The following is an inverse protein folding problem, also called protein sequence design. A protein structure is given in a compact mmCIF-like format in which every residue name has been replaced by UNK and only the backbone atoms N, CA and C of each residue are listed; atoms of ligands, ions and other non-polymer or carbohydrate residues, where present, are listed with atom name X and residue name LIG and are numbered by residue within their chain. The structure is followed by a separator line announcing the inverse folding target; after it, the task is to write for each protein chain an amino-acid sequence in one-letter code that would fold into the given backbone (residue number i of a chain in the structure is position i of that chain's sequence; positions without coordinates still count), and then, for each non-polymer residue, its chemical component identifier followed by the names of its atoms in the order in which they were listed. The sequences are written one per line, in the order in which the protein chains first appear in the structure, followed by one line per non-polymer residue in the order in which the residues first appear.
data_IF_078990707665
#
_entry.id   IF_078990707665
#
_cell.length_a   1.000
_cell.length_b   1.000
_cell.length_c   1.000
_cell.angle_alpha   90.00
_cell.angle_beta   90.00
_cell.angle_gamma   90.00
#
_symmetry.space_group_name_H-M   'P 1'
#
loop_
_entity.id
_entity.type
_entity.pdbx_description
1 polymer ?
#
# COMPACT_ATOMS: atom_id res chain seq x y z
N UNK A 1 3.75 3.26 -8.28
CA UNK A 1 2.56 4.10 -8.93
C UNK A 1 1.97 4.99 -7.66
N UNK A 2 1.65 5.96 -7.70
CA UNK A 2 1.69 6.92 -6.52
C UNK A 2 -0.09 6.60 -6.16
N UNK A 3 -0.79 6.78 -5.04
CA UNK A 3 -2.28 6.43 -4.65
C UNK A 3 -3.14 5.19 -5.93
N UNK A 4 -1.74 4.50 -6.49
CA UNK A 4 -2.25 2.56 -7.22
C UNK A 4 -2.96 3.29 -7.87
N UNK A 5 -3.00 4.47 -9.13
CA UNK A 5 -3.65 5.14 -9.97
C UNK A 5 -5.30 6.03 -9.78
N UNK A 6 -5.28 6.13 -8.17
CA UNK A 6 -6.37 6.69 -7.78
C UNK A 6 -7.71 6.52 -8.71
N UNK A 7 -8.95 6.06 -8.68
CA UNK A 7 -10.33 6.15 -9.05
C UNK A 7 -10.20 5.29 -10.35
N UNK A 8 -10.16 5.57 -11.35
CA UNK A 8 -10.36 4.73 -12.60
C UNK A 8 -9.41 3.89 -13.10
N UNK A 9 -7.98 3.89 -11.95
CA UNK A 9 -7.26 2.45 -12.50
C UNK A 9 -6.64 1.92 -11.59
N UNK A 10 -7.47 1.93 -10.38
CA UNK A 10 -7.15 0.78 -9.72
C UNK A 10 -6.77 -0.75 -10.19
N UNK A 11 -7.82 -1.28 -10.67
CA UNK A 11 -7.95 -2.64 -11.18
C UNK A 11 -6.57 -2.35 -12.44
N UNK A 12 -6.27 -1.67 -13.16
CA UNK A 12 -5.09 -1.67 -14.14
C UNK A 12 -3.78 -1.59 -13.11
N UNK A 13 -3.71 -0.72 -11.95
CA UNK A 13 -2.27 -0.63 -11.25
C UNK A 13 -2.22 -1.88 -10.80
N UNK A 14 -2.98 -2.37 -9.98
CA UNK A 14 -2.94 -3.60 -9.37
C UNK A 14 -2.43 -5.20 -10.30
N UNK A 15 -2.78 -5.21 -11.58
CA UNK A 15 -2.94 -6.01 -12.75
C UNK A 15 -1.70 -5.86 -13.27
N UNK A 16 -1.07 -4.88 -13.62
CA UNK A 16 0.27 -4.19 -13.75
C UNK A 16 1.06 -4.51 -12.86
N UNK A 17 0.86 -4.46 -11.61
CA UNK A 17 2.12 -4.73 -10.57
C UNK A 17 2.32 -6.13 -9.95
N UNK A 18 1.44 -7.13 -10.58
CA UNK A 18 1.40 -8.25 -10.56
C UNK A 18 2.34 -8.68 -11.82
N UNK A 19 2.09 -8.22 -12.91
CA UNK A 19 2.96 -8.69 -14.28
C UNK A 19 4.29 -8.72 -13.94
N UNK A 20 4.17 -7.12 -13.65
CA UNK A 20 6.00 -6.34 -13.57
C UNK A 20 6.63 -6.34 -12.47
N UNK A 21 7.60 -7.01 -12.37
CA UNK A 21 8.76 -7.46 -11.09
C UNK A 21 8.76 -6.51 -11.02
N UNK A 22 9.21 -5.34 -10.95
CA UNK A 22 9.68 -3.74 -10.72
C UNK A 22 8.27 -2.86 -10.41
N UNK A 23 7.30 -3.02 -10.43
CA UNK A 23 6.15 -2.36 -10.73
C UNK A 23 5.27 -2.32 -9.04
N UNK A 24 6.02 -1.23 -8.36
CA UNK A 24 4.98 -1.39 -7.19
C UNK A 24 3.84 -0.48 -7.09
N UNK A 25 2.95 -0.44 -6.15
CA UNK A 25 1.34 0.04 -5.62
C UNK A 25 2.08 0.68 -4.41
N UNK A 26 1.38 2.21 -4.82
CA UNK A 26 1.93 2.95 -3.61
C UNK A 26 0.33 3.66 -2.94
N UNK A 27 0.06 3.40 -1.75
CA UNK A 27 -1.31 3.55 -1.57
C UNK A 27 -1.75 4.54 -0.57
N UNK A 28 -1.01 5.40 -0.14
CA UNK A 28 -0.78 7.16 -0.14
C UNK A 28 -2.19 7.73 -0.43
N UNK A 29 -2.79 8.43 0.76
CA UNK A 29 -4.10 9.50 -0.10
C UNK A 29 -4.85 8.49 -0.53
N UNK A 30 -5.22 6.52 0.15
CA UNK A 30 -6.38 6.63 0.03
C UNK A 30 -6.71 5.98 1.39
N UNK A 31 -8.01 6.13 1.44
CA UNK A 31 -8.71 5.47 2.44
C UNK A 31 -9.00 4.00 3.21
N UNK A 32 -7.69 3.95 4.44
CA UNK A 32 -7.29 2.59 4.60
C UNK A 32 -8.30 1.27 4.96
N UNK A 33 -9.19 1.86 5.16
CA UNK A 33 -10.34 1.29 5.30
C UNK A 33 -11.25 0.46 4.41
N UNK A 34 -10.81 1.00 3.16
CA UNK A 34 -11.08 0.92 1.73
C UNK A 34 -9.98 0.10 0.77
N UNK A 35 -9.34 -0.07 1.23
CA UNK A 35 -8.22 -1.15 0.37
C UNK A 35 -8.98 -2.21 0.28
N UNK A 36 -9.66 -3.16 0.82
CA UNK A 36 -10.05 -4.05 0.30
C UNK A 36 -10.96 -4.20 -0.56
N UNK A 37 -12.19 -2.98 -0.35
CA UNK A 37 -12.76 -2.87 -1.17
C UNK A 37 -12.29 -2.58 -2.76
N UNK A 38 -10.78 -2.19 -2.93
CA UNK A 38 -10.01 -1.31 -4.37
C UNK A 38 -9.93 -2.32 -4.28
N UNK A 39 -8.99 -3.21 -3.76
CA UNK A 39 -7.87 -4.88 -3.70
C UNK A 39 -8.35 -5.47 -2.99
N UNK A 40 -9.29 -6.75 -3.40
CA UNK A 40 -9.58 -7.29 -2.60
C UNK A 40 -8.93 -8.32 -2.68
N UNK A 41 -7.77 -8.78 -3.65
CA UNK A 41 -6.47 -9.63 -3.35
C UNK A 41 -5.92 -9.14 -3.02
N UNK A 42 -5.66 -8.13 -2.29
CA UNK A 42 -4.56 -7.29 -1.77
C UNK A 42 -3.17 -8.33 -1.38
N UNK A 43 -3.68 -8.88 -0.11
CA UNK A 43 -2.61 -9.92 0.09
C UNK A 43 -1.55 -10.63 -0.43
N UNK A 44 -2.28 -11.21 -2.10
CA UNK A 44 -1.53 -12.26 -2.66
C UNK A 44 -0.51 -11.00 -3.82
N UNK A 45 -0.68 -9.46 -3.38
CA UNK A 45 0.45 -8.74 -3.95
C UNK A 45 1.09 -8.22 -2.95
N UNK A 46 1.34 -8.75 -1.58
CA UNK A 46 1.74 -7.70 -0.52
C UNK A 46 2.79 -7.32 -0.86
N UNK A 47 4.36 -8.19 -1.11
CA UNK A 47 5.27 -7.18 -1.35
C UNK A 47 5.23 -6.38 -2.32
N UNK A 48 4.73 -5.95 -3.15
CA UNK A 48 4.30 -4.93 -3.73
C UNK A 48 3.20 -3.04 -3.67
N UNK A 49 3.13 -3.63 -2.33
CA UNK A 49 2.26 -2.58 -1.90
C UNK A 49 3.39 -1.43 -0.71
N UNK A 50 3.30 -0.30 -0.75
CA UNK A 50 3.90 0.42 0.09
C UNK A 50 3.20 1.46 0.57
N UNK A 51 3.14 2.03 1.49
CA UNK A 51 2.64 2.69 2.29
C UNK A 51 3.68 4.12 2.07
N UNK A 52 2.68 5.59 2.53
CA UNK A 52 3.14 6.85 3.01
C UNK A 52 2.47 7.72 3.31
N UNK A 53 2.99 8.72 3.81
CA UNK A 53 2.10 9.97 4.62
C UNK A 53 1.30 10.95 3.65
N UNK A 54 1.95 11.46 2.43
CA UNK A 54 1.01 12.72 2.03
C UNK A 54 1.45 13.31 2.33
N UNK A 55 2.14 13.64 3.33
CA UNK A 55 2.18 15.48 4.06
C UNK A 55 3.16 16.25 2.84
N UNK A 56 2.44 17.44 3.19
CA UNK A 56 1.26 17.90 4.34
C UNK A 56 0.12 17.68 3.94
N UNK A 57 -0.69 17.16 2.61
CA UNK A 57 -1.68 17.03 2.19
C UNK A 57 -2.73 15.90 3.12
N UNK A 58 -2.27 15.09 3.39
CA UNK A 58 -2.46 14.45 4.66
C UNK A 58 -2.00 14.18 6.09
N UNK A 59 -2.51 15.03 6.61
CA UNK A 59 -1.80 14.75 8.40
C UNK A 59 -1.89 13.98 9.61
N UNK A 60 -3.22 12.92 8.98
CA UNK A 60 -3.52 12.03 10.06
C UNK A 60 -2.63 10.95 9.63
N UNK A 61 -1.33 10.51 9.81
CA UNK A 61 -0.59 9.78 9.45
C UNK A 61 -0.91 8.82 10.61
N UNK A 62 -0.53 8.87 11.99
CA UNK A 62 -0.61 7.90 13.05
C UNK A 62 -2.36 6.97 12.99
N UNK A 63 -3.71 8.28 12.66
CA UNK A 63 -4.52 7.34 11.93
C UNK A 63 -4.82 5.94 10.71
N UNK A 64 -3.80 6.44 9.92
CA UNK A 64 -3.72 5.77 9.04
C UNK A 64 -3.39 4.17 9.19
N UNK A 65 -1.94 4.63 9.95
CA UNK A 65 -1.11 3.44 10.25
C UNK A 65 -1.92 2.07 11.37
N UNK A 66 -2.83 2.91 12.19
CA UNK A 66 -3.39 2.56 13.21
C UNK A 66 -4.59 1.57 12.11
N UNK A 67 -5.27 2.37 11.42
CA UNK A 67 -6.48 1.68 10.17
C UNK A 67 -5.58 0.73 9.71
N UNK A 68 -4.67 0.77 9.12
CA UNK A 68 -4.05 -0.38 8.57
C UNK A 68 -3.54 -1.38 9.31
N UNK A 69 -3.29 -1.52 10.43
CA UNK A 69 -3.23 -2.43 11.64
C UNK A 69 -4.73 -3.11 11.85
N UNK A 70 -5.98 -2.62 11.83
CA UNK A 70 -7.38 -2.92 12.14
C UNK A 70 -7.45 -3.58 11.09
N UNK A 71 -6.63 -3.60 9.53
CA UNK A 71 -7.70 -4.08 8.69
C UNK A 71 -7.18 -5.90 8.67
N UNK A 72 -8.27 -6.70 8.27
CA UNK A 72 -8.21 -7.91 8.55
C UNK A 72 -7.53 -8.52 7.70
N UNK A 73 -6.03 -8.42 7.71
CA UNK A 73 -4.49 -8.51 6.76
C UNK A 73 -4.10 -9.89 8.27
N UNK A 74 -3.26 -10.59 7.47
CA UNK A 74 -2.39 -11.40 8.24
C UNK A 74 -1.20 -10.46 8.54
N UNK A 75 -0.67 -10.17 10.23
CA UNK A 75 0.12 -9.43 10.39
C UNK A 75 1.55 -8.99 9.42
N UNK A 76 2.37 -10.05 8.31
CA UNK A 76 3.20 -9.73 7.79
C UNK A 76 2.64 -8.91 6.81
N UNK A 77 1.63 -9.37 6.33
CA UNK A 77 1.22 -8.48 4.81
C UNK A 77 1.35 -7.01 5.88
N UNK A 78 0.99 -6.33 6.39
CA UNK A 78 0.82 -5.08 7.51
C UNK A 78 2.27 -4.90 7.45
N UNK A 79 3.21 -5.48 7.80
CA UNK A 79 4.15 -5.38 8.19
C UNK A 79 5.34 -4.76 6.97
N UNK A 80 4.64 -5.64 5.83
CA UNK A 80 5.42 -5.35 4.31
C UNK A 80 4.70 -3.47 3.85
N UNK A 81 3.43 -3.77 4.23
CA UNK A 81 2.93 -2.22 3.69
C UNK A 81 3.34 -1.15 4.01
N UNK A 82 3.45 -1.41 5.74
CA UNK A 82 3.74 -0.22 6.70
C UNK A 82 5.34 0.06 6.85
N UNK A 83 6.28 -0.50 6.30
CA UNK A 83 7.89 -0.05 5.96
C UNK A 83 8.61 -1.52 5.35
N UNK A 84 8.64 -2.60 5.50
CA UNK A 84 8.92 -3.71 5.00
C UNK A 84 9.56 -3.71 3.56
N UNK A 85 8.77 -3.09 2.62
CA UNK A 85 8.72 -2.80 0.96
C UNK A 85 9.19 -2.25 0.80
N UNK A 86 9.26 -0.64 1.63
CA UNK A 86 9.53 0.27 1.43
C UNK A 86 11.35 0.50 2.19
N UNK A 87 11.84 -0.34 2.92
CA UNK A 87 13.03 -0.32 3.74
C UNK A 87 13.67 -1.27 2.37
N UNK A 88 13.02 -2.16 1.92
CA UNK A 88 13.81 -3.24 1.53
C UNK A 88 13.95 -2.71 -0.37
N UNK A 89 13.00 -1.58 -0.95
CA UNK A 89 13.16 -0.83 -2.11
C UNK A 89 14.22 -0.06 -1.89
N UNK A 90 14.71 0.89 -0.87
CA UNK A 90 15.22 2.03 -0.73
C UNK A 90 16.42 1.64 0.04
N UNK A 91 16.87 0.26 0.38
CA UNK A 91 18.19 0.11 0.82
C UNK A 91 17.89 0.41 2.26
N UNK A 92 17.00 0.83 3.09
CA UNK A 92 17.39 1.63 3.93
C UNK A 92 17.62 0.20 5.17
N UNK A 93 18.14 0.95 5.83
CA UNK A 93 19.02 -0.53 7.49
C UNK A 93 17.48 0.29 8.44
N UNK A 94 17.12 -1.44 8.70
CA UNK A 94 16.63 -1.69 9.87
C UNK A 94 16.28 -1.99 10.55
#
# INVERSE_FOLDING_TARGET
MTHSGRGLWYNKAYFLSRLHKNLYMEVTGLPPQKLLDYFPELERNAGKVIFGSDWPAVAVIKANIEAIRGLPLKEETKEKILGGNAARLLKVKT
#
